data_IF_674481684169
#
_entry.id   IF_674481684169
#
_cell.length_a   1.000
_cell.length_b   1.000
_cell.length_c   1.000
_cell.angle_alpha   90.00
_cell.angle_beta   90.00
_cell.angle_gamma   90.00
#
_symmetry.space_group_name_H-M   'P 1'
#
loop_
_entity.id
_entity.type
_entity.pdbx_description
1 polymer ?
#
# COMPACT_ATOMS: atom_id res chain seq x y z
N UNK A 1 0.67 -23.74 -10.96
CA UNK A 1 2.16 -23.81 -10.88
C UNK A 1 3.02 -22.53 -9.82
N UNK A 2 2.29 -21.17 -10.05
CA UNK A 2 2.92 -19.95 -9.14
C UNK A 2 2.86 -20.34 -7.43
N UNK A 3 1.74 -21.04 -7.60
CA UNK A 3 1.38 -21.36 -5.75
C UNK A 3 2.34 -22.28 -5.27
N UNK A 4 3.03 -23.44 -6.08
CA UNK A 4 3.62 -24.44 -5.54
C UNK A 4 4.95 -24.36 -5.56
N UNK A 5 5.51 -23.36 -6.76
CA UNK A 5 6.94 -22.82 -6.88
C UNK A 5 7.35 -22.27 -5.46
N UNK A 6 8.38 -22.45 -5.08
CA UNK A 6 9.38 -22.13 -3.75
C UNK A 6 10.09 -21.11 -3.69
N UNK A 7 10.46 -20.61 -4.67
CA UNK A 7 11.34 -19.31 -4.97
C UNK A 7 10.37 -18.43 -5.14
N UNK A 8 9.08 -18.23 -5.75
CA UNK A 8 8.01 -17.24 -5.61
C UNK A 8 7.04 -17.41 -5.46
N UNK A 9 6.36 -18.00 -4.29
CA UNK A 9 5.90 -18.21 -3.15
C UNK A 9 5.92 -17.19 -1.85
N UNK A 10 6.85 -16.73 -1.43
CA UNK A 10 7.27 -15.45 -0.97
C UNK A 10 6.58 -14.22 -1.24
N UNK A 11 7.01 -14.02 -2.29
CA UNK A 11 6.39 -12.98 -2.59
C UNK A 11 4.55 -12.59 -3.16
N UNK A 12 4.30 -14.04 -3.39
CA UNK A 12 3.11 -13.99 -3.43
C UNK A 12 1.95 -13.70 -2.29
N UNK A 13 2.78 -14.25 -1.03
CA UNK A 13 2.19 -14.35 -0.16
C UNK A 13 2.44 -12.54 0.38
N UNK A 14 3.14 -12.48 0.21
CA UNK A 14 3.48 -10.66 0.41
C UNK A 14 2.44 -9.71 -0.27
N UNK A 15 2.17 -10.18 -1.58
CA UNK A 15 1.00 -9.19 -2.20
C UNK A 15 -0.25 -9.49 -1.57
N UNK A 16 -0.28 -10.86 -1.39
CA UNK A 16 -1.67 -11.32 -1.29
C UNK A 16 -2.29 -10.70 0.28
N UNK A 17 -1.56 -10.57 1.28
CA UNK A 17 -1.47 -10.28 2.16
C UNK A 17 -1.35 -8.57 2.60
N UNK A 18 -0.37 -7.98 1.72
CA UNK A 18 -0.46 -6.87 1.16
C UNK A 18 -1.89 -6.14 0.89
N UNK A 19 -2.32 -6.89 -0.20
CA UNK A 19 -3.87 -6.62 -0.72
C UNK A 19 -5.01 -6.56 0.25
N UNK A 20 -4.79 -7.41 1.26
CA UNK A 20 -5.73 -7.38 2.79
C UNK A 20 -5.56 -6.10 3.43
N UNK A 21 -4.67 -6.05 3.89
CA UNK A 21 -4.07 -4.88 4.54
C UNK A 21 -4.45 -3.66 4.45
N UNK A 22 -4.05 -3.12 2.81
CA UNK A 22 -4.57 -2.24 2.01
C UNK A 22 -6.11 -1.97 1.51
N UNK A 23 -6.33 -3.26 1.20
CA UNK A 23 -7.85 -2.75 0.64
C UNK A 23 -8.87 -2.76 2.07
N UNK A 24 -8.14 -2.89 3.03
CA UNK A 24 -9.36 -2.96 4.66
C UNK A 24 -9.24 -1.14 4.88
N UNK A 25 -8.82 -0.73 4.05
CA UNK A 25 -8.43 0.85 4.92
C UNK A 25 -9.16 1.98 3.75
N UNK A 26 -8.41 1.50 2.59
CA UNK A 26 -8.25 2.21 1.50
C UNK A 26 -9.64 2.69 0.86
N UNK A 27 -11.13 2.67 1.07
CA UNK A 27 -12.13 3.19 0.33
C UNK A 27 -12.63 4.35 0.99
N UNK A 28 -11.95 4.51 2.39
CA UNK A 28 -12.62 4.79 3.42
C UNK A 28 -11.51 6.60 3.70
N UNK A 29 -10.12 6.39 2.76
CA UNK A 29 -9.44 7.44 2.76
C UNK A 29 -10.15 8.65 2.50
N UNK A 30 -10.91 8.64 0.99
CA UNK A 30 -11.85 10.21 0.66
C UNK A 30 -12.76 10.80 1.24
N UNK A 31 -13.70 9.43 2.40
CA UNK A 31 -14.44 9.93 3.17
C UNK A 31 -14.17 10.34 4.16
N UNK A 32 -12.65 9.78 4.93
CA UNK A 32 -11.76 10.40 5.76
C UNK A 32 -11.33 12.13 5.69
N UNK A 33 -11.42 11.98 4.56
CA UNK A 33 -10.43 13.62 4.02
C UNK A 33 -11.53 14.24 4.17
N UNK A 34 -12.74 14.17 3.28
CA UNK A 34 -13.74 14.88 3.17
C UNK A 34 -14.63 15.18 4.70
N UNK A 35 -15.37 14.05 5.00
CA UNK A 35 -16.36 13.91 5.93
C UNK A 35 -15.35 14.52 7.48
N UNK A 36 -14.37 13.72 7.86
CA UNK A 36 -13.95 13.58 9.24
C UNK A 36 -13.07 15.20 9.09
N UNK A 37 -12.02 15.29 8.22
CA UNK A 37 -11.42 16.22 8.14
C UNK A 37 -11.48 17.52 7.71
N UNK A 38 -12.66 17.52 6.80
CA UNK A 38 -13.43 18.91 6.28
C UNK A 38 -12.44 18.93 5.10
N UNK A 39 -11.62 18.72 4.63
CA UNK A 39 -10.91 19.37 3.71
C UNK A 39 -11.78 19.39 2.15
N UNK A 40 -11.86 20.08 1.56
CA UNK A 40 -12.37 20.76 0.12
C UNK A 40 -11.71 19.48 -0.95
N UNK A 41 -12.64 19.51 -1.59
CA UNK A 41 -12.55 18.59 -3.05
C UNK A 41 -11.20 19.40 -3.83
N UNK A 42 -11.45 20.55 -4.19
CA UNK A 42 -10.33 20.94 -5.13
C UNK A 42 -8.84 21.28 -4.26
N UNK A 43 -9.01 21.37 -2.90
CA UNK A 43 -7.57 21.19 -1.92
C UNK A 43 -7.13 19.43 -2.18
N UNK A 44 -7.95 18.85 -2.02
CA UNK A 44 -7.64 16.77 -2.44
C UNK A 44 -6.90 17.25 -3.50
N UNK A 45 -7.91 17.79 -5.13
CA UNK A 45 -7.46 17.16 -6.21
C UNK A 45 -6.20 18.02 -6.52
N UNK A 46 -5.76 19.12 -6.14
CA UNK A 46 -4.63 19.55 -6.20
C UNK A 46 -3.40 19.11 -5.64
N UNK A 47 -3.68 18.49 -4.43
CA UNK A 47 -2.64 17.58 -3.80
C UNK A 47 -2.03 16.57 -4.51
N UNK A 48 -3.49 15.89 -5.14
CA UNK A 48 -3.48 14.81 -5.85
C UNK A 48 -2.31 15.02 -7.46
N UNK A 49 -2.86 15.96 -7.89
CA UNK A 49 -2.15 16.38 -9.30
C UNK A 49 -0.40 16.82 -8.23
N UNK A 50 -0.08 17.08 -7.29
CA UNK A 50 1.38 17.00 -7.10
C UNK A 50 2.02 16.06 -6.74
N UNK A 51 1.01 15.12 -6.17
CA UNK A 51 1.48 13.76 -5.50
C UNK A 51 1.80 13.11 -6.59
N UNK A 52 1.01 13.19 -7.57
CA UNK A 52 1.50 12.35 -9.20
C UNK A 52 2.81 12.83 -9.93
N UNK A 53 3.22 14.46 -9.97
CA UNK A 53 4.30 14.10 -10.26
C UNK A 53 5.48 13.74 -9.26
N UNK A 54 5.19 13.86 -8.12
CA UNK A 54 6.32 13.03 -6.98
C UNK A 54 6.27 11.50 -6.97
N UNK A 55 5.18 10.96 -7.37
CA UNK A 55 4.96 9.41 -7.42
C UNK A 55 6.08 9.22 -9.25
N UNK A 56 5.71 9.91 -10.18
CA UNK A 56 6.71 9.92 -11.33
C UNK A 56 7.91 9.95 -11.03
N UNK A 57 8.45 11.31 -10.31
CA UNK A 57 10.01 11.36 -10.09
C UNK A 57 10.34 10.53 -8.77
N UNK A 58 9.55 9.83 -7.75
CA UNK A 58 9.75 9.04 -7.05
C UNK A 58 10.44 7.80 -7.71
N UNK A 59 9.60 7.38 -9.01
CA UNK A 59 9.77 5.98 -9.31
C UNK A 59 11.56 5.89 -10.11
N UNK A 60 11.62 6.79 -10.68
CA UNK A 60 13.07 7.35 -10.70
C UNK A 60 13.98 7.19 -9.73
N UNK A 61 13.93 7.92 -8.53
CA UNK A 61 14.47 7.84 -7.86
C UNK A 61 14.87 6.41 -7.38
N UNK A 62 13.58 5.96 -6.80
CA UNK A 62 13.85 4.00 -6.48
C UNK A 62 14.18 3.16 -7.53
N UNK A 63 13.95 3.66 -8.83
CA UNK A 63 15.24 2.71 -10.07
C UNK A 63 16.65 2.79 -10.15
N UNK A 64 17.21 4.29 -9.59
CA UNK A 64 18.56 4.72 -9.26
C UNK A 64 18.88 3.57 -8.02
N UNK A 65 18.24 3.55 -6.84
CA UNK A 65 18.52 3.33 -5.73
C UNK A 65 18.47 1.56 -5.94
N UNK A 66 17.46 0.83 -6.47
CA UNK A 66 17.46 -0.70 -7.07
C UNK A 66 19.10 -0.74 -7.63
N UNK A 67 19.39 -0.49 -8.90
CA UNK A 67 20.22 -0.38 -9.80
C UNK A 67 21.54 -0.52 -8.56
N UNK A 68 21.98 0.34 -7.17
CA UNK A 68 22.89 0.26 -5.88
C UNK A 68 22.73 -0.96 -5.29
N UNK A 69 21.58 -1.16 -5.18
CA UNK A 69 21.07 -2.24 -3.90
C UNK A 69 20.69 -3.40 -4.47
N UNK A 70 19.35 -3.46 -3.95
CA UNK A 70 18.56 -4.88 -4.34
C UNK A 70 16.98 -4.53 -4.13
N UNK A 71 16.01 -4.80 -4.93
CA UNK A 71 14.58 -4.73 -5.38
C UNK A 71 13.90 -4.73 -3.93
N UNK A 72 14.34 -5.98 -3.02
CA UNK A 72 13.89 -6.31 -2.25
C UNK A 72 14.13 -4.79 -1.04
N UNK A 73 15.55 -4.54 -0.98
CA UNK A 73 15.15 -3.51 -0.14
C UNK A 73 14.93 -2.20 -0.41
N UNK A 74 14.61 -1.94 -1.87
CA UNK A 74 13.74 -1.20 -2.12
C UNK A 74 12.01 -1.10 -1.84
N UNK A 75 11.26 -2.41 -1.74
CA UNK A 75 10.54 -3.10 -1.47
C UNK A 75 10.36 -2.45 0.21
N UNK A 76 11.39 -3.13 0.57
CA UNK A 76 11.21 -2.56 2.02
C UNK A 76 11.23 -1.28 2.60
N UNK A 77 12.08 -0.09 2.09
CA UNK A 77 11.78 1.06 2.12
C UNK A 77 10.80 1.97 2.20
N UNK A 78 10.19 1.43 0.79
CA UNK A 78 8.69 1.79 0.22
C UNK A 78 7.86 1.48 1.07
N UNK A 79 7.50 0.61 1.66
CA UNK A 79 7.24 -0.49 2.29
C UNK A 79 6.40 0.26 3.49
N UNK A 80 7.40 0.12 4.03
CA UNK A 80 7.62 0.90 5.50
C UNK A 80 7.57 2.53 5.74
N UNK A 81 7.89 3.38 4.69
CA UNK A 81 7.71 4.30 4.12
C UNK A 81 6.06 4.42 4.23
N UNK A 82 5.15 3.81 3.13
CA UNK A 82 3.96 4.28 2.80
C UNK A 82 3.17 3.42 4.35
N UNK A 83 3.53 2.29 4.95
CA UNK A 83 2.85 2.14 6.27
C UNK A 83 2.86 2.75 6.86
N UNK A 84 4.45 3.78 7.42
CA UNK A 84 4.16 4.86 8.33
C UNK A 84 3.20 5.71 7.95
N UNK A 85 3.09 6.18 6.68
CA UNK A 85 2.01 7.34 6.30
C UNK A 85 0.39 6.83 6.39
N UNK A 86 0.88 5.28 5.87
CA UNK A 86 -1.11 4.84 7.08
C UNK A 86 -1.24 5.34 8.23
N UNK A 87 -0.56 4.41 9.00
CA UNK A 87 -0.41 4.81 10.37
C UNK A 87 -0.80 6.34 11.01
N UNK A 88 0.06 7.14 9.86
CA UNK A 88 -0.12 8.53 10.21
C UNK A 88 -1.48 9.18 9.92
N UNK A 89 -2.19 8.65 8.81
CA UNK A 89 -3.78 9.01 8.99
C UNK A 89 -4.59 8.68 10.29
N UNK A 90 -4.30 7.52 10.88
CA UNK A 90 -4.78 7.34 12.51
C UNK A 90 -4.85 8.76 13.75
N UNK A 91 -3.50 9.35 13.49
CA UNK A 91 -3.44 10.06 14.14
C UNK A 91 -3.86 11.81 13.62
N UNK A 92 -4.30 12.31 12.02
CA UNK A 92 -4.60 13.14 11.66
C UNK A 92 -5.78 13.61 12.27
N UNK A 93 -6.03 14.92 12.60
CA UNK A 93 -7.10 15.88 13.57
C UNK A 93 -7.55 16.81 12.68
N UNK A 94 -8.31 17.17 12.30
CA UNK A 94 -9.18 18.28 11.64
C UNK A 94 -8.28 19.35 11.97
N UNK A 95 -7.64 20.17 13.14
CA UNK A 95 -7.05 21.34 12.83
C UNK A 95 -5.91 21.37 12.69
N UNK A 96 -5.19 20.60 12.50
CA UNK A 96 -3.91 20.42 11.58
C UNK A 96 -4.09 19.38 10.14
N UNK A 97 -5.14 18.98 9.63
CA UNK A 97 -5.01 18.41 8.60
C UNK A 97 -4.90 18.99 7.46
N UNK A 98 -4.84 20.65 6.69
CA UNK A 98 -4.71 20.89 6.15
C UNK A 98 -2.80 21.25 6.05
N UNK A 99 -2.20 21.32 6.67
CA UNK A 99 -0.71 20.73 7.20
C UNK A 99 -0.11 19.00 6.74
N UNK A 100 -0.66 18.17 7.53
CA UNK A 100 -0.45 17.06 7.37
C UNK A 100 -0.96 15.85 6.40
N UNK A 101 -2.05 16.22 6.09
CA UNK A 101 -2.46 15.24 5.17
C UNK A 101 -1.54 15.53 3.87
N UNK A 102 -1.46 16.64 3.22
CA UNK A 102 -1.04 17.00 2.21
C UNK A 102 0.52 16.02 1.96
N UNK A 103 1.07 15.83 3.19
CA UNK A 103 2.56 15.59 3.53
C UNK A 103 2.36 14.11 3.48
N UNK A 104 1.60 13.29 4.26
CA UNK A 104 0.76 12.03 3.90
C UNK A 104 0.55 11.26 2.35
N UNK A 105 -0.36 12.16 1.69
CA UNK A 105 -0.80 11.96 0.19
C UNK A 105 0.81 11.69 -0.66
N UNK A 106 1.96 13.17 -0.72
CA UNK A 106 2.86 13.24 -1.23
C UNK A 106 3.92 11.87 -1.07
N UNK A 107 4.28 11.86 0.00
CA UNK A 107 5.01 10.81 0.62
C UNK A 107 4.71 9.31 0.30
N UNK A 108 3.37 8.93 0.72
CA UNK A 108 2.54 7.71 -0.14
C UNK A 108 2.47 7.58 -1.43
N UNK A 109 2.45 8.78 -2.30
CA UNK A 109 2.63 8.65 -3.87
C UNK A 109 4.27 8.47 -4.56
N UNK A 110 4.95 9.17 -3.89
CA UNK A 110 6.53 8.57 -4.16
C UNK A 110 7.03 7.44 -3.67
N UNK A 111 6.20 6.60 -2.47
CA UNK A 111 6.74 5.22 -2.40
C UNK A 111 6.02 4.59 -3.15
N UNK A 112 4.78 4.96 -3.23
CA UNK A 112 3.68 3.63 -4.35
C UNK A 112 4.61 3.36 -5.94
N UNK A 113 5.52 4.67 -6.38
CA UNK A 113 6.21 4.35 -7.58
C UNK A 113 7.28 3.24 -7.80
N UNK A 114 7.87 3.20 -6.34
CA UNK A 114 9.21 2.35 -6.02
C UNK A 114 8.70 0.99 -5.82
N UNK A 115 7.63 1.28 -5.02
CA UNK A 115 7.10 -0.20 -4.47
C UNK A 115 6.55 -1.03 -5.57
N UNK A 116 5.48 -0.54 -6.73
CA UNK A 116 5.29 -0.45 -8.50
C UNK A 116 6.67 -1.42 -9.05
N UNK A 117 7.39 -0.30 -8.99
CA UNK A 117 8.57 -0.91 -10.24
C UNK A 117 9.61 -2.00 -9.40
N UNK A 118 9.63 -2.11 -7.80
CA UNK A 118 10.54 -3.35 -7.59
C UNK A 118 9.96 -4.33 -7.03
N UNK A 119 8.47 -4.81 -6.93
CA UNK A 119 7.35 -5.67 -7.20
C UNK A 119 7.27 -6.42 -8.54
N UNK A 120 6.94 -5.04 -9.41
CA UNK A 120 7.13 -5.66 -11.01
C UNK A 120 8.61 -6.57 -11.52
N UNK A 121 9.69 -5.98 -10.84
CA UNK A 121 11.06 -6.24 -11.49
C UNK A 121 11.25 -7.55 -10.15
N UNK A 122 10.76 -7.81 -9.51
CA UNK A 122 11.33 -9.30 -8.37
C UNK A 122 10.14 -10.05 -9.21
N UNK A 123 9.18 -10.03 -9.58
CA UNK A 123 7.88 -11.14 -10.44
C UNK A 123 8.62 -11.45 -11.67
N UNK A 124 9.56 -10.54 -12.34
CA UNK A 124 10.05 -10.84 -13.06
C UNK A 124 11.79 -12.02 -13.27
N UNK A 125 11.74 -11.42 -12.11
CA UNK A 125 13.30 -12.21 -11.83
C UNK A 125 12.92 -13.69 -11.27
N UNK A 126 11.54 -13.35 -10.24
CA UNK A 126 10.99 -14.80 -9.58
C UNK A 126 10.30 -16.27 -10.85
N UNK A 127 10.24 -15.69 -11.69
CA UNK A 127 9.08 -15.93 -12.91
C UNK A 127 10.05 -17.07 -13.84
N UNK A 128 9.85 -17.92 -13.72
CA UNK A 128 10.03 -19.11 -15.24
C UNK A 128 10.16 -18.45 -16.24
N UNK A 129 11.40 -18.66 -17.52
CA UNK A 129 11.29 -17.68 -18.92
C UNK A 129 9.60 -18.22 -19.03
N UNK A 130 9.34 -19.21 -19.56
CA UNK A 130 8.60 -20.16 -20.14
C UNK A 130 6.97 -20.27 -19.16
N UNK A 131 6.33 -19.13 -19.06
CA UNK A 131 5.36 -18.80 -18.23
C UNK A 131 4.94 -17.63 -17.68
N UNK A 132 5.83 -16.63 -18.03
CA UNK A 132 6.07 -15.63 -16.69
C UNK A 132 4.71 -14.26 -16.97
N UNK A 133 3.57 -14.72 -17.81
CA UNK A 133 2.36 -14.04 -18.11
C UNK A 133 1.33 -14.94 -17.06
N UNK A 134 1.44 -15.91 -17.07
CA UNK A 134 0.91 -16.66 -15.72
C UNK A 134 1.15 -16.69 -14.36
N UNK A 135 2.31 -16.30 -14.01
CA UNK A 135 2.62 -15.96 -12.91
C UNK A 135 2.22 -14.50 -12.26
N UNK A 136 2.39 -13.81 -13.33
CA UNK A 136 1.79 -12.26 -13.07
C UNK A 136 0.29 -12.15 -13.20
N UNK A 137 -0.09 -12.57 -13.64
CA UNK A 137 -1.74 -12.88 -13.99
C UNK A 137 -2.48 -13.87 -12.75
N UNK A 138 -2.13 -14.82 -12.06
CA UNK A 138 -2.11 -15.34 -10.59
C UNK A 138 -1.58 -14.75 -9.28
N UNK A 139 -0.93 -13.26 -9.73
CA UNK A 139 -0.58 -12.66 -8.58
C UNK A 139 -1.53 -11.51 -8.72
N UNK A 140 -1.29 -10.85 -10.05
CA UNK A 140 -2.83 -9.80 -9.80
C UNK A 140 -3.99 -10.40 -9.75
N UNK A 141 -4.82 -11.31 -10.17
CA UNK A 141 -5.98 -11.99 -9.32
C UNK A 141 -6.20 -11.83 -8.42
N UNK A 142 -4.89 -12.60 -7.67
CA UNK A 142 -4.93 -13.01 -5.95
C UNK A 142 -4.72 -12.15 -5.30
N UNK A 143 -4.55 -11.12 -5.44
CA UNK A 143 -4.30 -9.70 -4.63
C UNK A 143 -5.32 -9.07 -4.89
N UNK A 144 -5.74 -8.90 -5.84
CA UNK A 144 -6.66 -8.36 -6.45
C UNK A 144 -8.52 -8.67 -5.18
N UNK A 145 -8.33 -10.18 -5.63
CA UNK A 145 -9.24 -10.81 -5.17
C UNK A 145 -9.20 -10.80 -3.21
N UNK A 146 -7.89 -10.54 -2.91
CA UNK A 146 -7.33 -10.31 -1.53
C UNK A 146 -8.05 -8.79 -0.92
N UNK A 147 -7.94 -7.72 -1.85
CA UNK A 147 -8.14 -6.26 -1.65
C UNK A 147 -9.44 -6.08 -1.71
N UNK A 148 -10.44 -6.54 -2.91
CA UNK A 148 -11.63 -6.37 -2.76
C UNK A 148 -12.72 -7.17 -1.75
N UNK A 149 -12.01 -8.60 -1.14
CA UNK A 149 -12.68 -9.57 -0.15
C UNK A 149 -12.44 -8.68 1.40
N UNK A 150 -11.40 -7.53 1.16
CA UNK A 150 -10.81 -6.81 2.68
C UNK A 150 -11.41 -5.36 2.64
N UNK A 151 -11.94 -5.26 1.50
CA UNK A 151 -12.36 -4.04 0.80
C UNK A 151 -14.27 -4.10 1.33
N UNK A 152 -14.75 -5.11 1.15
CA UNK A 152 -15.88 -5.28 1.40
C UNK A 152 -16.28 -6.07 2.60
N UNK A 153 -14.95 -6.44 3.60
CA UNK A 153 -15.35 -7.02 5.17
C UNK A 153 -15.45 -5.33 5.81
N UNK A 154 -14.38 -3.99 5.13
CA UNK A 154 -14.25 -2.90 6.17
C UNK A 154 -15.35 -2.22 5.81
N UNK A 155 -16.31 -2.81 4.84
CA UNK A 155 -17.51 -1.85 4.44
C UNK A 155 -18.48 -2.34 5.19
N UNK A 156 -18.67 -3.59 5.56
CA UNK A 156 -19.28 -4.17 6.05
C UNK A 156 -19.10 -4.08 8.20
N UNK A 157 -17.99 -3.74 8.27
CA UNK A 157 -18.50 -3.37 9.83
C UNK A 157 -17.95 -2.14 9.79
N UNK A 158 -17.84 -1.20 8.93
CA UNK A 158 -17.46 0.43 9.45
C UNK A 158 -18.93 0.81 9.97
N UNK A 159 -20.19 0.53 9.77
CA UNK A 159 -21.46 0.94 10.14
C UNK A 159 -21.37 1.02 11.91
N UNK A 160 -21.11 -0.58 11.90
CA UNK A 160 -20.78 -1.42 13.59
C UNK A 160 -19.87 -0.07 14.47
N UNK A 161 -19.00 -0.46 13.76
CA UNK A 161 -18.07 1.23 14.49
C UNK A 161 -18.54 2.27 14.95
N UNK A 162 -18.55 2.89 13.79
CA UNK A 162 -19.44 4.24 13.44
C UNK A 162 -20.54 4.27 14.66
N UNK A 163 -21.35 3.32 14.89
CA UNK A 163 -22.34 3.26 15.75
C UNK A 163 -21.65 3.63 17.38
N UNK A 164 -20.52 2.50 17.25
CA UNK A 164 -20.05 2.59 19.04
C UNK A 164 -19.24 4.02 19.07
N UNK A 165 -18.43 4.36 17.83
CA UNK A 165 -17.04 5.09 17.98
C UNK A 165 -17.08 6.50 17.40
N UNK A 166 -17.88 6.72 16.97
CA UNK A 166 -18.42 8.09 15.86
C UNK A 166 -17.09 7.95 14.75
N UNK A 167 -16.57 9.05 14.40
CA UNK A 167 -15.68 9.77 13.61
C UNK A 167 -14.08 9.30 13.77
N UNK A 168 -14.25 8.02 14.90
CA UNK A 168 -12.18 7.60 15.09
C UNK A 168 -12.64 6.69 14.94
N UNK A 169 -14.09 5.66 13.87
CA UNK A 169 -13.85 4.16 13.68
C UNK A 169 -13.47 4.24 12.38
N UNK A 170 -13.10 5.42 11.51
CA UNK A 170 -12.31 5.22 10.26
C UNK A 170 -10.45 5.21 10.50
N UNK A 171 -10.64 6.14 12.00
CA UNK A 171 -8.74 6.36 12.12
C UNK A 171 -8.45 4.63 12.77
N UNK A 172 -9.30 3.94 13.74
CA UNK A 172 -9.37 2.44 13.73
C UNK A 172 -8.68 2.02 12.55
N UNK A 173 -9.91 1.59 11.71
CA UNK A 173 -9.26 0.88 10.48
C UNK A 173 -8.14 1.45 9.76
N UNK A 174 -7.76 2.58 9.75
CA UNK A 174 -5.96 3.03 9.19
C UNK A 174 -4.81 2.31 10.17
N UNK A 175 -5.39 2.55 11.92
CA UNK A 175 -4.45 1.91 12.76
C UNK A 175 -4.46 0.30 12.48
N UNK A 176 -5.14 -0.29 12.23
CA UNK A 176 -5.31 -1.84 12.08
C UNK A 176 -4.83 -2.05 10.36
N UNK A 177 -4.75 -1.37 9.84
CA UNK A 177 -4.27 -1.84 8.09
C UNK A 177 -3.06 -1.49 8.38
N UNK A 178 -2.20 -0.15 8.83
CA UNK A 178 -1.22 0.28 9.29
C UNK A 178 -0.18 -1.33 10.08
N UNK A 179 -0.84 -1.99 10.91
CA UNK A 179 -0.08 -2.82 11.50
C UNK A 179 -0.12 -3.99 11.57
N UNK A 180 -1.32 -4.11 10.57
CA UNK A 180 -1.13 -5.69 9.90
C UNK A 180 -0.24 -5.32 8.35
N UNK A 181 -0.27 -4.32 7.99
CA UNK A 181 0.98 -4.00 6.90
C UNK A 181 1.87 -4.03 7.09
N UNK A 182 2.79 -3.36 8.87
CA UNK A 182 4.10 -3.66 8.97
C UNK A 182 4.24 -5.26 9.88
N UNK A 183 3.27 -5.77 10.19
CA UNK A 183 3.36 -7.46 10.58
C UNK A 183 3.43 -8.18 8.96
N UNK A 184 2.87 -7.96 8.05
CA UNK A 184 3.26 -8.28 6.47
C UNK A 184 4.50 -8.01 5.94
N UNK A 185 5.07 -7.01 6.48
CA UNK A 185 6.46 -6.37 6.16
C UNK A 185 7.38 -7.22 6.40
N UNK A 186 7.70 -7.59 8.05
CA UNK A 186 8.33 -8.23 9.07
C UNK A 186 8.38 -9.97 9.09
N UNK A 187 6.83 -10.43 8.35
CA UNK A 187 6.87 -11.56 8.53
C UNK A 187 7.64 -12.67 7.04
N UNK A 188 6.46 -11.66 5.76
CA UNK A 188 6.75 -11.97 4.50
C UNK A 188 7.75 -11.35 3.42
N UNK A 189 7.67 -10.21 4.02
CA UNK A 189 9.09 -9.20 3.51
C UNK A 189 10.32 -9.81 3.82
N UNK A 190 10.32 -10.43 4.99
CA UNK A 190 12.25 -11.12 5.52
C UNK A 190 12.28 -12.01 4.71
N UNK A 191 11.53 -13.03 3.89
CA UNK A 191 11.65 -14.34 3.27
C UNK A 191 11.75 -13.72 1.47
N UNK A 192 11.41 -12.70 1.11
CA UNK A 192 11.82 -11.99 -0.16
C UNK A 192 13.38 -11.93 -0.27
N UNK A 193 13.63 -12.84 -1.93
CA UNK A 193 15.60 -12.95 -2.07
C UNK A 193 15.49 -11.61 -2.49
N UNK A 194 17.09 -11.74 -2.48
CA UNK A 194 17.94 -10.79 -2.56
C UNK A 194 18.13 -10.91 -4.43
N UNK A 195 17.51 -9.99 -5.25
CA UNK A 195 17.98 -9.95 -6.48
C UNK A 195 17.91 -8.67 -7.53
N UNK A 196 19.55 -8.45 -7.55
CA UNK A 196 19.95 -7.71 -8.09
C UNK A 196 19.54 -7.30 -9.80
#
# INVERSE_FOLDING_TARGET
RPVRDPAYRPLLFYCIIGGLTGGFASPFLSVYELRVLGLSHTFITSVGVVSAVVGMAGSWVWGRLADRTAWNCVIWLTAFLNLSCTLGWSFVRPSFAHLVAPVLIVVAAGCAGGASLASTNLQFALSPESGKTAYFGVTAAMSSIATCTSAAVGTAIQPMLEKSMGDSSISLLFFVAGIGGFANLIINGRKLPSVT
#
